data_IF_292245686728
#
_entry.id   IF_292245686728
#
_cell.length_a   1.000
_cell.length_b   1.000
_cell.length_c   1.000
_cell.angle_alpha   90.00
_cell.angle_beta   90.00
_cell.angle_gamma   90.00
#
_symmetry.space_group_name_H-M   'P 1'
#
loop_
_entity.id
_entity.type
_entity.pdbx_description
1 polymer ?
#
# COMPACT_ATOMS: atom_id res chain seq x y z
N UNK A 1 2.25 -5.77 -10.38
CA UNK A 1 0.74 -5.74 -10.44
C UNK A 1 0.39 -4.31 -9.11
N UNK A 2 -0.80 -4.16 -8.93
CA UNK A 2 -1.08 -2.98 -8.27
C UNK A 2 -1.52 -3.64 -6.61
N UNK A 3 -1.01 -2.89 -5.81
CA UNK A 3 -0.89 -3.63 -4.46
C UNK A 3 -1.89 -1.89 -3.86
N UNK A 4 -2.69 -2.20 -3.10
CA UNK A 4 -3.17 -1.07 -1.48
C UNK A 4 -2.46 -1.46 -0.58
N UNK A 5 -1.96 -1.07 0.23
CA UNK A 5 -1.42 -0.80 1.66
C UNK A 5 -2.43 -0.28 2.47
N UNK A 6 -3.03 -1.10 3.56
CA UNK A 6 -3.55 -0.21 4.02
C UNK A 6 -3.17 -0.17 5.72
N UNK A 7 -2.64 0.85 5.90
CA UNK A 7 -1.73 1.28 7.03
C UNK A 7 -3.30 1.35 8.09
N UNK A 8 -3.10 0.67 9.55
CA UNK A 8 -3.51 0.65 10.89
C UNK A 8 -2.70 0.81 11.55
N UNK A 9 -2.51 2.37 11.92
CA UNK A 9 -1.39 3.00 13.11
C UNK A 9 -1.94 2.57 14.29
N UNK A 10 -0.94 1.94 15.09
CA UNK A 10 -1.21 1.54 16.24
C UNK A 10 -1.22 2.26 17.28
N UNK A 11 -1.21 4.00 17.18
CA UNK A 11 -1.23 4.80 18.03
C UNK A 11 -0.99 6.23 17.21
N UNK A 12 0.05 7.36 17.90
CA UNK A 12 -0.28 8.66 16.91
C UNK A 12 1.06 7.96 15.90
N UNK A 13 0.87 7.95 14.76
CA UNK A 13 1.64 8.35 14.11
C UNK A 13 3.01 8.79 14.05
N UNK A 14 4.66 8.95 13.64
CA UNK A 14 5.35 9.54 14.37
C UNK A 14 5.64 10.23 13.38
N UNK A 15 6.68 12.03 14.31
CA UNK A 15 6.81 13.10 13.01
C UNK A 15 7.33 12.80 11.91
N UNK A 16 8.14 11.67 11.87
CA UNK A 16 8.77 11.61 10.68
C UNK A 16 8.71 10.57 9.78
N UNK A 17 7.24 9.99 10.06
CA UNK A 17 6.52 9.47 8.99
C UNK A 17 6.40 9.89 7.52
N UNK A 18 5.95 11.24 7.44
CA UNK A 18 6.34 11.83 5.81
C UNK A 18 7.38 11.78 5.05
N UNK A 19 8.80 12.23 6.06
CA UNK A 19 9.98 11.36 5.43
C UNK A 19 10.30 10.60 4.95
N UNK A 20 9.97 9.28 5.90
CA UNK A 20 10.18 7.83 5.86
C UNK A 20 9.25 6.90 4.23
N UNK A 21 8.00 8.15 4.34
CA UNK A 21 7.36 7.69 2.47
C UNK A 21 7.98 8.35 1.74
N UNK A 22 8.47 9.38 1.85
CA UNK A 22 8.65 10.95 0.95
C UNK A 22 10.30 9.76 0.16
N UNK A 23 10.93 9.66 1.34
CA UNK A 23 12.38 8.80 1.07
C UNK A 23 12.23 7.45 0.59
N UNK A 24 11.48 6.58 0.55
CA UNK A 24 11.38 5.40 0.10
C UNK A 24 10.11 5.78 -1.86
N UNK A 25 9.83 6.23 -1.44
CA UNK A 25 9.10 6.99 -3.15
C UNK A 25 9.94 7.72 -3.60
N UNK A 26 10.94 8.26 -3.32
CA UNK A 26 12.29 8.66 -4.31
C UNK A 26 12.85 7.44 -4.63
N UNK A 27 13.02 6.84 -3.74
CA UNK A 27 13.81 5.97 -4.00
C UNK A 27 13.37 4.16 -3.76
N UNK A 28 12.48 4.15 -4.45
CA UNK A 28 12.01 2.87 -4.43
C UNK A 28 12.75 1.43 -4.47
N UNK A 29 13.06 0.49 -3.73
CA UNK A 29 13.39 -0.72 -4.45
C UNK A 29 13.11 -1.13 -5.81
N UNK A 30 14.12 -1.91 -6.20
CA UNK A 30 13.97 -2.57 -7.79
C UNK A 30 12.11 -3.14 -7.74
N UNK A 31 11.34 -3.06 -9.02
CA UNK A 31 10.14 -3.52 -8.88
C UNK A 31 9.07 -3.20 -8.27
N UNK A 32 9.33 -1.91 -7.15
CA UNK A 32 8.45 -1.70 -6.63
C UNK A 32 7.98 0.11 -7.17
N UNK A 33 6.67 0.61 -7.30
CA UNK A 33 6.45 1.84 -7.82
C UNK A 33 5.37 2.61 -6.95
N UNK A 34 5.54 3.52 -6.68
CA UNK A 34 4.47 4.39 -5.27
C UNK A 34 4.00 4.99 -6.38
N UNK A 35 2.45 4.98 -6.49
CA UNK A 35 1.67 5.92 -7.00
C UNK A 35 1.04 7.21 -6.23
N UNK A 36 0.58 7.09 -4.56
CA UNK A 36 0.39 7.66 -4.24
C UNK A 36 0.10 7.11 -2.29
N UNK A 37 0.39 8.15 -1.33
CA UNK A 37 0.00 7.89 -0.05
C UNK A 37 -1.29 8.82 0.41
N UNK A 38 -2.07 8.55 0.80
CA UNK A 38 -3.54 9.19 1.73
C UNK A 38 -3.88 8.86 2.79
N UNK A 39 -4.03 9.82 3.70
CA UNK A 39 -4.71 10.01 4.53
C UNK A 39 -6.68 9.38 4.45
N UNK A 40 -6.61 8.26 5.14
CA UNK A 40 -7.99 7.98 5.08
C UNK A 40 -8.94 8.91 6.50
N UNK A 41 -10.22 9.73 6.07
CA UNK A 41 -10.76 10.71 7.16
C UNK A 41 -11.57 9.64 8.03
N UNK A 42 -11.53 10.46 9.29
CA UNK A 42 -12.24 9.47 10.55
C UNK A 42 -11.21 7.98 11.37
N UNK A 43 -10.64 7.62 10.92
CA UNK A 43 -9.73 6.75 11.77
C UNK A 43 -8.02 7.21 12.00
N UNK A 44 -7.86 8.51 11.36
CA UNK A 44 -6.53 8.63 11.04
C UNK A 44 -5.38 7.60 10.35
N UNK A 45 -6.10 6.58 9.68
CA UNK A 45 -5.42 6.00 9.27
C UNK A 45 -4.34 6.19 7.62
N UNK A 46 -4.16 5.24 7.01
CA UNK A 46 -3.20 5.68 5.58
C UNK A 46 -3.63 4.34 5.04
N UNK A 47 -3.73 4.59 3.61
CA UNK A 47 -3.40 3.90 2.36
C UNK A 47 -2.68 4.50 1.80
N UNK A 48 -1.76 3.37 0.70
CA UNK A 48 -0.71 3.24 0.31
C UNK A 48 -0.98 2.79 -1.29
N UNK A 49 -1.23 3.11 -2.40
CA UNK A 49 -1.47 2.56 -3.96
C UNK A 49 0.17 2.24 -4.36
N UNK A 50 0.71 1.22 -4.50
CA UNK A 50 2.05 1.34 -4.86
C UNK A 50 1.72 0.14 -6.51
N UNK A 51 2.72 -0.10 -7.49
CA UNK A 51 3.29 -1.33 -7.71
C UNK A 51 4.00 -1.99 -7.48
N UNK A 52 4.07 -3.97 -7.72
CA UNK A 52 5.32 -4.62 -6.90
C UNK A 52 5.35 -5.49 -7.99
N UNK A 53 6.54 -6.13 -8.20
CA UNK A 53 6.34 -7.22 -8.88
C UNK A 53 5.45 -9.43 -8.05
N UNK A 54 5.51 -8.84 -7.07
CA UNK A 54 4.65 -9.90 -6.37
C UNK A 54 4.00 -9.88 -5.07
N UNK A 55 3.41 -10.44 -4.57
CA UNK A 55 2.83 -9.94 -2.95
C UNK A 55 3.93 -9.90 -1.84
N UNK A 56 4.92 -10.97 -1.91
CA UNK A 56 6.03 -10.89 -0.62
C UNK A 56 6.70 -9.33 -1.24
N UNK A 57 7.34 -8.91 -1.90
CA UNK A 57 8.02 -7.46 -2.45
C UNK A 57 7.16 -6.32 -1.90
N UNK A 58 5.61 -6.81 -1.84
CA UNK A 58 4.89 -5.84 -1.47
C UNK A 58 4.93 -5.91 -0.02
N UNK A 59 4.83 -6.85 0.63
CA UNK A 59 5.07 -7.05 1.89
C UNK A 59 6.41 -6.57 2.44
N UNK A 60 7.40 -6.79 2.02
CA UNK A 60 9.16 -6.75 2.03
C UNK A 60 8.60 -5.19 2.37
N UNK A 61 8.02 -3.94 1.48
CA UNK A 61 8.03 -2.83 2.05
C UNK A 61 7.13 -2.37 2.91
N UNK A 62 6.20 -3.43 3.57
CA UNK A 62 4.66 -3.01 4.51
C UNK A 62 5.98 -3.54 5.66
N UNK A 63 6.80 -4.14 6.01
CA UNK A 63 7.27 -4.76 6.94
C UNK A 63 8.52 -3.70 7.44
N UNK A 64 8.58 -2.63 6.59
CA UNK A 64 9.50 -1.17 7.24
C UNK A 64 8.52 -0.37 8.00
N UNK A 65 7.25 -0.39 8.13
CA UNK A 65 6.30 0.25 8.98
C UNK A 65 5.76 -0.77 10.16
N UNK A 66 6.38 -2.02 10.62
CA UNK A 66 5.27 -2.83 11.28
C UNK A 66 5.85 -2.76 13.19
N UNK A 67 6.50 -1.34 13.28
CA UNK A 67 6.67 -0.87 14.51
C UNK A 67 5.60 0.21 14.68
N UNK A 68 4.86 0.64 13.97
CA UNK A 68 3.84 1.62 13.89
C UNK A 68 2.40 1.60 13.62
N UNK A 69 2.54 0.71 12.30
CA UNK A 69 1.22 0.33 12.15
C UNK A 69 1.11 -1.42 11.96
N UNK A 70 -0.27 -2.11 11.93
CA UNK A 70 -0.16 -3.20 11.30
C UNK A 70 -1.04 -2.85 9.69
N UNK A 71 0.00 -3.44 8.45
CA UNK A 71 -0.07 -3.11 7.38
C UNK A 71 -0.74 -4.63 6.97
N UNK A 72 -2.01 -4.30 6.25
CA UNK A 72 -2.49 -5.14 5.37
C UNK A 72 -2.27 -4.73 3.57
N UNK A 73 -1.88 -6.06 3.22
CA UNK A 73 -1.51 -5.73 2.03
C UNK A 73 -2.39 -6.44 0.82
N UNK A 74 -3.81 -5.77 0.04
CA UNK A 74 -3.86 -6.31 -0.75
C UNK A 74 -3.82 -6.12 -2.10
N UNK A 75 -3.94 -7.58 -2.83
CA UNK A 75 -3.97 -7.15 -4.34
C UNK A 75 -4.92 -6.73 -4.64
N UNK A 76 -4.54 -5.76 -5.82
CA UNK A 76 -5.60 -4.72 -6.44
C UNK A 76 -5.87 -5.32 -8.50
N UNK A 77 -6.67 -4.87 -8.67
CA UNK A 77 -7.16 -5.31 -10.10
C UNK A 77 -8.01 -3.87 -10.45
N UNK A 78 -7.26 -3.71 -11.80
CA UNK A 78 -7.74 -2.48 -12.53
C UNK A 78 -8.95 -2.83 -12.65
N UNK A 79 -9.81 -1.61 -12.77
CA UNK A 79 -11.69 -1.60 -13.13
C UNK A 79 -11.64 -2.34 -14.96
N UNK A 80 -10.69 -2.10 -15.15
CA UNK A 80 -10.84 -2.48 -16.59
C UNK A 80 -10.64 -4.35 -16.50
N UNK A 81 -9.77 -4.77 -15.62
CA UNK A 81 -9.44 -6.24 -15.54
C UNK A 81 -10.70 -6.59 -14.63
N UNK A 82 -11.53 -6.02 -13.98
CA UNK A 82 -12.53 -6.30 -12.97
C UNK A 82 -13.80 -7.16 -14.37
N UNK A 83 -13.74 -6.41 -14.92
CA UNK A 83 -15.21 -6.54 -15.68
C UNK A 83 -15.19 -8.18 -15.85
N UNK A 84 -13.90 -8.87 -16.27
CA UNK A 84 -13.84 -10.51 -16.89
C UNK A 84 -14.49 -11.33 -16.01
N UNK A 85 -14.17 -11.17 -14.41
CA UNK A 85 -14.02 -11.60 -13.55
C UNK A 85 -16.31 -11.39 -13.29
N UNK A 86 -16.76 -10.13 -13.90
CA UNK A 86 -17.57 -10.17 -12.56
C UNK A 86 -19.04 -10.63 -13.92
N UNK A 87 -18.53 -11.01 -15.29
CA UNK A 87 -19.33 -11.93 -15.99
C UNK A 87 -19.77 -13.39 -15.11
N UNK A 88 -20.80 -13.62 -15.18
CA UNK A 88 -20.78 -14.83 -14.63
C UNK A 88 -20.95 -16.11 -14.95
N UNK A 89 -20.33 -17.06 -14.37
CA UNK A 89 -20.41 -18.26 -15.26
C UNK A 89 -22.02 -18.68 -15.08
N UNK A 90 -22.77 -19.14 -16.20
CA UNK A 90 -24.00 -19.51 -16.36
C UNK A 90 -23.87 -20.78 -15.45
#
# INVERSE_FOLDING_TARGET
MHFILLFKFRGKPPRDLAERVEELSRRPPPGFKPYGFYWTLGSLDAVWHVEAESVPEALLAALRFREIADVEVLPALPLGEVSRLLEKPD
#
